data_IF_437667031529
#
_entry.id   IF_437667031529
#
_cell.length_a   1.000
_cell.length_b   1.000
_cell.length_c   1.000
_cell.angle_alpha   90.00
_cell.angle_beta   90.00
_cell.angle_gamma   90.00
#
_symmetry.space_group_name_H-M   'P 1'
#
loop_
_entity.id
_entity.type
_entity.pdbx_description
1 polymer ?
#
# COMPACT_ATOMS: atom_id res chain seq x y z
N UNK A 1 -11.03 13.82 -28.15
CA UNK A 1 -11.40 12.97 -26.79
C UNK A 1 -9.82 12.46 -26.64
N UNK A 2 -9.51 12.95 -25.63
CA UNK A 2 -8.20 12.40 -24.74
C UNK A 2 -8.71 11.04 -24.16
N UNK A 3 -8.24 10.20 -24.86
CA UNK A 3 -8.56 8.85 -23.99
C UNK A 3 -7.61 8.88 -22.40
N UNK A 4 -8.24 9.34 -21.75
CA UNK A 4 -7.88 9.36 -19.83
C UNK A 4 -7.60 7.65 -19.69
N UNK A 5 -6.10 6.93 -20.18
CA UNK A 5 -5.76 5.82 -20.13
C UNK A 5 -6.13 4.99 -18.96
N UNK A 6 -6.92 4.32 -19.09
CA UNK A 6 -7.72 3.25 -17.37
C UNK A 6 -6.50 3.68 -16.48
N UNK A 7 -7.02 4.44 -15.41
CA UNK A 7 -6.10 4.40 -14.46
C UNK A 7 -6.07 3.39 -13.81
N UNK A 8 -5.03 2.44 -13.15
CA UNK A 8 -5.09 1.15 -12.59
C UNK A 8 -5.40 1.36 -11.55
N UNK A 9 -5.56 2.22 -11.03
CA UNK A 9 -5.81 2.14 -9.22
C UNK A 9 -6.82 3.30 -8.69
N UNK A 10 -7.34 3.86 -9.77
CA UNK A 10 -8.88 4.55 -9.37
C UNK A 10 -9.71 3.54 -8.08
N UNK A 11 -9.56 2.36 -8.28
CA UNK A 11 -10.47 2.01 -6.93
C UNK A 11 -9.39 1.30 -5.71
N UNK A 12 -10.16 2.36 -4.64
CA UNK A 12 -9.16 2.25 -3.63
C UNK A 12 -8.49 0.95 -3.10
N UNK A 13 -9.36 -0.35 -3.04
CA UNK A 13 -9.35 -1.74 -2.50
C UNK A 13 -8.35 -2.47 -3.63
N UNK A 14 -8.36 -1.91 -4.80
CA UNK A 14 -7.10 -2.56 -6.09
C UNK A 14 -6.32 -1.79 -5.12
N UNK A 15 -5.94 -0.39 -4.79
CA UNK A 15 -4.88 0.12 -4.72
C UNK A 15 -4.33 -0.56 -3.55
N UNK A 16 -4.99 -0.73 -2.56
CA UNK A 16 -4.52 -1.43 -0.85
C UNK A 16 -4.19 -2.63 -1.20
N UNK A 17 -5.15 -3.95 -1.98
CA UNK A 17 -4.26 -5.00 -2.22
C UNK A 17 -2.62 -4.82 -2.78
N UNK A 18 -2.96 -3.90 -3.83
CA UNK A 18 -1.29 -3.46 -4.30
C UNK A 18 -0.27 -3.38 -2.96
N UNK A 19 -0.88 -2.18 -2.41
CA UNK A 19 -0.01 -2.26 -1.60
C UNK A 19 0.71 -3.25 -0.16
N UNK A 20 -0.32 -3.72 0.01
CA UNK A 20 0.02 -5.14 0.99
C UNK A 20 0.62 -6.24 0.05
N UNK A 21 0.69 -6.16 -1.27
CA UNK A 21 1.54 -7.14 -2.22
C UNK A 21 3.04 -6.52 -1.98
N UNK A 22 3.16 -5.03 -1.91
CA UNK A 22 4.65 -4.31 -1.85
C UNK A 22 5.16 -4.85 -0.16
N UNK A 23 4.21 -4.26 0.67
CA UNK A 23 4.25 -5.18 2.10
C UNK A 23 4.64 -6.62 2.26
N UNK A 24 4.19 -7.17 1.91
CA UNK A 24 4.23 -8.59 2.35
C UNK A 24 6.14 -8.44 1.26
N UNK A 25 6.36 -8.63 0.29
CA UNK A 25 7.78 -8.87 -0.34
C UNK A 25 8.66 -7.84 0.37
N UNK A 26 8.58 -7.28 1.32
CA UNK A 26 9.72 -6.93 1.98
C UNK A 26 10.27 -7.69 3.25
N UNK A 27 11.37 -7.76 3.87
CA UNK A 27 11.45 -9.04 5.23
C UNK A 27 11.32 -7.49 5.84
N UNK A 28 10.63 -7.43 7.35
CA UNK A 28 9.68 -6.50 7.81
C UNK A 28 11.58 -6.37 8.93
N UNK A 29 11.67 -4.95 9.38
CA UNK A 29 12.85 -4.97 10.46
C UNK A 29 12.12 -5.27 11.95
N UNK A 30 13.12 -5.00 13.01
CA UNK A 30 12.76 -4.58 14.31
C UNK A 30 11.12 -4.31 14.49
N UNK A 31 10.70 -5.54 15.45
CA UNK A 31 9.42 -5.28 15.44
C UNK A 31 8.05 -5.18 14.21
N UNK A 32 8.35 -5.85 13.42
CA UNK A 32 7.39 -5.80 12.48
C UNK A 32 7.24 -4.55 11.29
N UNK A 33 8.25 -4.12 11.78
CA UNK A 33 8.10 -2.71 11.03
C UNK A 33 8.67 -2.24 9.69
N UNK A 34 8.11 -1.85 8.94
CA UNK A 34 8.61 -1.43 7.29
C UNK A 34 9.00 -0.64 7.02
N UNK A 35 9.66 0.05 6.01
CA UNK A 35 10.12 1.45 5.66
C UNK A 35 8.87 1.61 4.63
N UNK A 36 8.22 3.07 4.94
CA UNK A 36 6.99 2.99 3.78
C UNK A 36 7.36 3.25 2.29
N UNK A 37 8.84 3.48 2.12
CA UNK A 37 9.47 4.34 1.16
C UNK A 37 9.56 2.26 0.23
N UNK A 38 9.26 1.42 1.29
CA UNK A 38 9.07 -0.14 -0.20
C UNK A 38 8.16 0.18 -0.57
N UNK A 39 6.86 0.72 -0.26
CA UNK A 39 5.84 0.33 -0.65
C UNK A 39 5.63 1.75 -1.84
N UNK A 40 5.45 3.23 -0.97
CA UNK A 40 5.19 4.15 -1.38
C UNK A 40 5.98 4.63 -3.39
N UNK A 41 7.12 3.66 -3.42
CA UNK A 41 8.31 4.09 -4.40
C UNK A 41 7.83 2.97 -5.50
N UNK A 42 7.79 2.02 -5.42
CA UNK A 42 7.12 1.34 -6.39
C UNK A 42 5.89 0.86 -6.68
N UNK A 43 4.46 1.87 -5.42
CA UNK A 43 3.48 2.41 -6.28
C UNK A 43 3.51 3.17 -7.31
N UNK A 44 4.51 4.35 -7.41
CA UNK A 44 4.45 5.51 -8.06
C UNK A 44 5.59 5.14 -9.28
N UNK A 45 6.71 4.69 -9.45
CA UNK A 45 7.42 4.26 -9.94
C UNK A 45 7.55 3.26 -11.29
N UNK A 46 6.75 2.24 -10.36
CA UNK A 46 6.37 0.65 -10.94
C UNK A 46 5.48 0.66 -11.82
N UNK A 47 4.23 0.69 -10.98
CA UNK A 47 2.89 0.17 -11.03
C UNK A 47 2.01 1.64 -11.53
N UNK A 48 2.61 2.81 -11.45
CA UNK A 48 2.31 3.90 -12.28
C UNK A 48 1.19 4.62 -11.90
N UNK A 49 0.78 3.84 -10.56
CA UNK A 49 -0.54 4.90 -9.60
C UNK A 49 -0.13 6.19 -9.31
N UNK A 50 -1.16 7.27 -9.34
CA UNK A 50 -0.49 8.59 -8.99
C UNK A 50 -0.80 8.80 -7.51
N UNK A 51 -0.05 9.31 -7.09
CA UNK A 51 0.03 9.76 -5.38
C UNK A 51 -1.49 10.26 -4.39
N UNK A 52 -1.98 10.64 -5.14
CA UNK A 52 -3.76 10.34 -4.82
C UNK A 52 -4.65 8.96 -4.81
N UNK A 53 -4.33 8.34 -5.53
CA UNK A 53 -4.22 6.33 -5.26
C UNK A 53 -3.65 6.12 -4.55
N UNK A 54 -2.52 5.73 -4.78
CA UNK A 54 -1.56 5.66 -3.34
C UNK A 54 -2.36 5.97 -2.11
N UNK A 55 -2.51 6.96 -1.83
CA UNK A 55 -3.04 7.56 -0.50
C UNK A 55 -4.41 6.99 -0.33
N UNK A 56 -4.95 6.94 -1.61
CA UNK A 56 -6.78 6.12 -1.55
C UNK A 56 -6.49 4.83 -1.17
N UNK A 57 -5.35 3.69 -1.58
CA UNK A 57 -4.93 2.50 -0.74
C UNK A 57 -4.93 2.21 0.61
N UNK A 58 -4.01 3.31 0.74
CA UNK A 58 -2.67 3.67 1.87
C UNK A 58 -4.63 3.26 3.11
N UNK A 59 -4.77 4.54 3.34
CA UNK A 59 -5.85 5.15 3.43
C UNK A 59 -7.00 3.68 3.70
N UNK A 60 -7.60 3.06 2.74
CA UNK A 60 -8.48 2.03 2.76
C UNK A 60 -7.95 0.53 3.28
N UNK A 61 -6.33 0.43 3.02
CA UNK A 61 -6.02 -0.71 3.91
C UNK A 61 -5.67 -0.62 5.55
N UNK A 62 -5.34 0.96 5.67
CA UNK A 62 -5.51 0.87 7.30
C UNK A 62 -6.94 1.07 7.45
N UNK A 63 -7.89 1.26 7.37
CA UNK A 63 -9.39 1.21 7.74
C UNK A 63 -10.07 -0.17 7.86
N UNK A 64 -9.52 -0.66 6.96
CA UNK A 64 -9.43 -2.49 7.01
C UNK A 64 -9.08 -3.70 8.00
N UNK A 65 -7.84 -2.69 8.41
CA UNK A 65 -6.73 -2.98 9.60
C UNK A 65 -5.88 -4.22 8.93
N UNK A 66 -5.33 -3.77 7.70
CA UNK A 66 -4.72 -4.77 7.28
C UNK A 66 -3.43 -4.38 7.29
N UNK A 67 -3.29 -2.95 7.51
CA UNK A 67 -2.21 -2.21 7.63
C UNK A 67 -1.89 -1.61 8.94
N UNK A 68 -1.11 -1.02 9.24
CA UNK A 68 -0.93 0.12 10.65
C UNK A 68 -0.09 1.00 10.04
N UNK A 69 -0.48 2.37 10.28
CA UNK A 69 0.66 3.86 10.32
C UNK A 69 1.22 4.33 11.08
N UNK A 70 2.68 4.55 11.39
CA UNK A 70 2.94 4.83 12.28
C UNK A 70 3.17 6.53 12.33
N UNK A 71 2.98 7.04 13.47
CA UNK A 71 2.74 8.55 13.65
C UNK A 71 4.01 9.29 12.72
N UNK A 72 5.09 8.86 12.78
CA UNK A 72 6.71 9.55 12.06
C UNK A 72 6.50 9.30 10.99
N UNK A 73 5.26 8.72 10.00
CA UNK A 73 5.18 8.55 8.97
C UNK A 73 6.18 7.76 7.80
N UNK A 74 7.10 7.33 8.81
CA UNK A 74 8.66 6.71 7.71
C UNK A 74 8.00 5.14 7.84
N UNK A 75 7.19 4.51 8.46
CA UNK A 75 6.78 3.20 9.01
C UNK A 75 5.63 3.08 8.87
N UNK A 76 5.59 1.43 7.81
CA UNK A 76 4.18 0.76 8.57
C UNK A 76 4.41 -0.91 9.39
N UNK A 77 3.09 -1.31 9.49
CA UNK A 77 2.96 -2.48 9.79
C UNK A 77 1.98 -3.38 10.05
N UNK A 78 2.32 -4.91 8.69
CA UNK A 78 0.96 -5.55 8.56
C UNK A 78 1.01 -6.19 9.51
N UNK A 79 -0.76 -5.97 9.78
CA UNK A 79 -1.48 -7.09 10.72
C UNK A 79 -1.78 -8.18 10.16
N UNK A 80 -2.39 -9.10 11.04
CA UNK A 80 -2.87 -10.34 11.08
C UNK A 80 -3.76 -10.32 10.03
N UNK A 81 -4.78 -10.01 9.82
CA UNK A 81 -6.15 -9.47 9.05
C UNK A 81 -5.25 -9.11 7.53
N UNK A 82 -4.29 -8.64 7.55
CA UNK A 82 -3.75 -8.18 6.60
C UNK A 82 -2.97 -9.41 6.16
N UNK A 83 -2.30 -10.35 6.44
CA UNK A 83 -1.18 -11.51 6.53
C UNK A 83 -2.21 -12.45 5.85
N UNK A 84 -3.38 -12.65 6.69
CA UNK A 84 -4.82 -13.55 6.19
C UNK A 84 -5.13 -13.26 4.56
N UNK A 85 -5.03 -12.42 4.20
CA UNK A 85 -5.02 -11.33 2.42
C UNK A 85 -4.36 -13.01 1.74
N UNK A 86 -3.17 -13.05 1.95
CA UNK A 86 -2.09 -14.42 1.58
C UNK A 86 -2.01 -15.48 1.72
N UNK A 87 -2.94 -15.85 2.87
CA UNK A 87 -3.01 -17.57 3.86
C UNK A 87 -3.62 -18.58 2.75
#
# INVERSE_FOLDING_TARGET
>A
MKLTADRPYANPEKAARRIMEHARAFEPIQDGRIYIEKINRPMIDEDKATPAEYWAGLQHAIKQGWLEYHESGTFVRMNQAGKDLFA
#
